data_IF_800569917336
#
_entry.id   IF_800569917336
#
_cell.length_a   1.000
_cell.length_b   1.000
_cell.length_c   1.000
_cell.angle_alpha   90.00
_cell.angle_beta   90.00
_cell.angle_gamma   90.00
#
_symmetry.space_group_name_H-M   'P 1'
#
loop_
_entity.id
_entity.type
_entity.pdbx_description
1 polymer ?
#
# COMPACT_ATOMS: atom_id res chain seq x y z
N UNK A 1 -19.24 1.07 8.28
CA UNK A 1 -19.20 1.12 7.26
C UNK A 1 -17.68 1.91 6.98
N UNK A 2 -17.02 1.06 6.22
CA UNK A 2 -15.52 2.22 5.97
C UNK A 2 -15.60 2.25 3.98
N UNK A 3 -14.82 3.66 3.95
CA UNK A 3 -15.17 4.03 2.30
C UNK A 3 -13.60 3.58 1.39
N UNK A 4 -13.19 3.06 2.95
CA UNK A 4 -11.70 2.08 2.14
C UNK A 4 -11.05 1.02 2.88
N UNK A 5 -10.49 0.22 2.77
CA UNK A 5 -10.82 -1.11 3.23
C UNK A 5 -8.96 -1.34 3.05
N UNK A 6 -8.01 -1.57 4.19
CA UNK A 6 -7.02 -2.13 3.95
C UNK A 6 -6.63 -3.42 5.06
N UNK A 7 -5.93 -4.32 4.78
CA UNK A 7 -5.12 -5.54 5.44
C UNK A 7 -4.28 -6.17 5.08
N UNK A 8 -3.67 -6.74 6.03
CA UNK A 8 -2.68 -7.44 5.78
C UNK A 8 -3.01 -8.95 5.77
N UNK A 9 -2.47 -9.35 4.53
CA UNK A 9 -2.77 -11.18 3.99
C UNK A 9 -1.51 -11.92 3.65
N UNK A 10 -1.14 -12.95 4.26
CA UNK A 10 0.15 -13.72 4.00
C UNK A 10 1.41 -12.70 3.13
N UNK A 11 1.39 -11.43 4.40
CA UNK A 11 2.51 -10.31 4.16
C UNK A 11 2.18 -9.25 2.64
N UNK A 12 0.93 -9.67 2.16
CA UNK A 12 0.61 -8.33 1.21
C UNK A 12 -0.50 -7.22 1.44
N UNK A 13 -0.23 -6.47 1.45
CA UNK A 13 -1.14 -4.81 2.00
C UNK A 13 -2.24 -5.18 0.62
N UNK A 14 -3.49 -5.84 1.25
CA UNK A 14 -4.24 -5.42 0.20
C UNK A 14 -5.58 -4.53 0.51
N UNK A 15 -5.62 -4.12 -0.43
CA UNK A 15 -6.29 -2.57 -0.20
C UNK A 15 -7.69 -2.71 -1.41
N UNK A 16 -8.59 -1.53 -0.80
CA UNK A 16 -9.68 -1.76 -2.09
C UNK A 16 -10.65 -0.70 -1.57
N UNK A 17 -11.94 -0.58 -2.49
CA UNK A 17 -12.70 0.53 -1.90
C UNK A 17 -13.94 -0.62 -1.26
N UNK A 18 -14.47 0.38 -0.22
CA UNK A 18 -15.70 -0.05 -0.07
C UNK A 18 -17.03 1.12 0.24
N UNK A 19 -17.18 1.32 0.95
CA UNK A 19 -18.72 1.84 0.65
C UNK A 19 -18.24 3.02 -0.31
N UNK A 20 -19.47 3.51 -1.36
CA UNK A 20 -19.50 4.69 -2.05
C UNK A 20 -18.79 5.93 -1.63
N UNK A 21 -18.21 6.75 -1.80
CA UNK A 21 -17.58 7.85 -1.34
C UNK A 21 -16.63 8.96 -2.43
N UNK A 22 -16.45 10.20 -2.06
CA UNK A 22 -15.65 11.07 -2.71
C UNK A 22 -14.39 10.88 -2.01
N UNK A 23 -13.16 11.03 -2.90
CA UNK A 23 -11.94 11.38 -2.75
C UNK A 23 -11.59 11.79 -1.22
N UNK A 24 -12.13 13.21 -1.29
CA UNK A 24 -11.94 13.89 0.36
C UNK A 24 -12.07 12.40 1.66
N UNK A 25 -13.25 12.12 1.08
CA UNK A 25 -13.35 10.83 2.45
C UNK A 25 -12.58 9.51 2.40
N UNK A 26 -12.01 9.23 1.26
CA UNK A 26 -11.70 8.30 1.21
C UNK A 26 -10.12 8.32 1.27
N UNK A 27 -9.79 9.18 1.38
CA UNK A 27 -8.26 9.55 1.66
C UNK A 27 -8.08 9.33 3.53
N UNK A 28 -8.90 10.11 3.92
CA UNK A 28 -9.28 10.28 5.13
C UNK A 28 -9.42 9.06 5.59
N UNK A 29 -9.93 8.04 5.71
CA UNK A 29 -10.37 7.06 6.19
C UNK A 29 -9.08 5.61 5.59
N UNK A 30 -8.34 5.91 4.72
CA UNK A 30 -7.01 5.59 4.32
C UNK A 30 -5.96 5.74 5.31
N UNK A 31 -5.95 6.50 5.55
CA UNK A 31 -5.02 7.40 6.23
C UNK A 31 -5.13 7.13 8.22
N UNK A 32 -6.44 7.26 8.17
CA UNK A 32 -6.70 6.82 9.72
C UNK A 32 -6.35 5.06 10.05
N UNK A 33 -6.65 4.44 9.02
CA UNK A 33 -6.51 2.50 8.99
C UNK A 33 -4.88 2.32 9.08
N UNK A 34 -4.23 3.16 8.05
CA UNK A 34 -2.74 2.79 8.58
C UNK A 34 -2.13 3.69 9.66
N UNK A 35 -3.02 4.79 10.24
CA UNK A 35 -2.30 5.07 11.31
C UNK A 35 -2.97 4.13 12.43
N UNK A 36 -4.10 3.51 12.82
CA UNK A 36 -3.95 2.05 13.40
C UNK A 36 -3.61 0.78 13.44
N UNK A 37 -3.05 0.80 11.93
CA UNK A 37 -1.99 -0.29 11.98
C UNK A 37 -0.87 -0.23 12.16
N UNK A 38 -0.42 0.98 12.13
CA UNK A 38 1.04 1.37 12.79
C UNK A 38 0.99 1.25 14.07
N UNK A 39 -0.13 1.36 14.84
CA UNK A 39 -0.39 1.43 16.30
C UNK A 39 -0.78 -0.12 17.28
N UNK A 40 -1.46 -0.35 16.53
CA UNK A 40 -1.46 -2.49 16.68
C UNK A 40 -0.24 -2.52 16.03
N UNK A 41 1.11 -2.50 15.55
CA UNK A 41 2.06 -3.40 15.44
C UNK A 41 1.36 -4.20 13.98
N UNK A 42 0.31 -4.08 13.04
CA UNK A 42 -0.01 -4.73 12.13
C UNK A 42 1.07 -4.13 10.71
N UNK A 43 1.67 -3.14 10.56
CA UNK A 43 2.23 -2.75 9.72
C UNK A 43 4.05 -2.07 10.19
N UNK A 44 4.67 -4.05 10.46
CA UNK A 44 6.10 -3.60 11.55
C UNK A 44 6.86 -3.35 10.57
N UNK A 45 6.55 -2.68 9.23
CA UNK A 45 7.99 -1.94 8.33
C UNK A 45 8.77 -3.35 7.88
N UNK A 46 9.84 -3.32 7.20
CA UNK A 46 10.69 -4.56 6.50
C UNK A 46 11.20 -4.04 5.38
N UNK A 47 11.58 -5.49 4.61
CA UNK A 47 12.92 -4.73 3.23
C UNK A 47 11.95 -4.54 2.07
N UNK A 48 10.74 -4.97 2.23
CA UNK A 48 9.61 -5.26 0.67
C UNK A 48 8.54 -5.35 1.39
N UNK A 49 7.39 -4.24 0.90
CA UNK A 49 6.19 -4.34 0.82
C UNK A 49 5.49 -4.76 -0.48
N UNK A 50 4.63 -5.48 -0.31
CA UNK A 50 4.10 -5.74 -1.72
C UNK A 50 2.37 -5.41 -1.62
N UNK A 51 2.03 -4.48 -2.40
CA UNK A 51 0.64 -3.97 -2.91
C UNK A 51 0.18 -4.55 -3.49
N UNK A 52 -1.37 -5.11 -2.80
CA UNK A 52 -2.14 -5.12 -4.35
C UNK A 52 -4.05 -5.22 -3.75
N UNK A 53 -4.28 -4.23 -5.12
CA UNK A 53 -5.62 -3.86 -5.02
C UNK A 53 -6.31 -2.80 -5.74
N UNK A 54 -7.57 -2.43 -6.22
CA UNK A 54 -7.31 -1.19 -6.37
C UNK A 54 -6.66 0.19 -5.64
N UNK A 55 -7.00 1.57 -6.05
CA UNK A 55 -6.92 2.68 -5.52
C UNK A 55 -6.89 3.86 -6.40
N UNK A 56 -7.57 4.97 -5.77
CA UNK A 56 -7.32 5.93 -6.96
C UNK A 56 -6.07 6.82 -6.35
N UNK A 57 -5.66 8.27 -7.16
CA UNK A 57 -4.51 8.57 -7.35
C UNK A 57 -4.31 9.28 -5.91
N UNK A 58 -5.17 10.41 -5.59
CA UNK A 58 -4.85 11.05 -3.67
C UNK A 58 -4.43 9.58 -2.88
N UNK A 59 -5.32 8.53 -3.00
CA UNK A 59 -5.02 7.62 -2.48
C UNK A 59 -3.47 6.43 -2.10
N UNK A 60 -3.33 7.13 -3.20
CA UNK A 60 -1.92 6.39 -3.63
C UNK A 60 -0.58 6.85 -3.16
N UNK A 61 -0.88 8.53 -3.29
CA UNK A 61 0.10 9.20 -2.37
C UNK A 61 -0.17 9.42 -0.95
N UNK A 62 -1.27 8.85 -0.10
CA UNK A 62 -1.25 8.56 0.64
C UNK A 62 -0.80 7.28 1.39
N UNK A 63 -0.77 5.91 1.05
CA UNK A 63 -0.47 5.06 0.97
C UNK A 63 1.53 4.54 0.44
N UNK A 64 1.49 5.68 -0.17
CA UNK A 64 3.25 6.02 -0.54
C UNK A 64 3.75 6.70 0.77
N UNK A 65 3.27 7.55 1.16
CA UNK A 65 3.75 8.50 2.31
C UNK A 65 3.58 7.53 3.70
N UNK A 66 2.80 7.09 3.96
CA UNK A 66 2.70 6.31 4.98
C UNK A 66 3.57 4.84 5.11
N UNK A 67 4.12 4.48 3.74
CA UNK A 67 4.93 3.11 4.06
C UNK A 67 6.52 3.19 3.62
N UNK A 68 6.16 4.12 2.70
CA UNK A 68 7.82 4.80 2.70
C UNK A 68 8.98 4.65 3.36
N UNK A 69 8.46 5.19 4.37
CA UNK A 69 9.40 5.55 6.02
C UNK A 69 9.94 4.38 6.46
N UNK A 70 8.60 3.20 6.31
CA UNK A 70 8.45 1.91 7.13
C UNK A 70 9.49 0.17 6.30
N UNK A 71 9.22 0.77 5.01
CA UNK A 71 10.10 -0.25 4.11
C UNK A 71 10.72 0.29 2.99
N UNK A 72 12.30 -0.99 2.99
CA UNK A 72 13.28 -0.38 2.14
C UNK A 72 12.41 -0.69 0.65
N UNK A 73 11.64 -1.15 0.36
CA UNK A 73 11.11 -1.00 -1.08
C UNK A 73 9.55 -1.43 -0.61
N UNK A 74 8.92 -0.83 -2.25
CA UNK A 74 7.59 -1.04 -2.59
C UNK A 74 7.14 -1.37 -3.86
N UNK A 75 6.73 -2.48 -3.68
CA UNK A 75 5.90 -3.36 -5.30
C UNK A 75 4.47 -3.03 -5.13
N UNK A 76 4.25 -3.20 -6.52
CA UNK A 76 2.70 -2.61 -6.83
C UNK A 76 2.29 -3.53 -7.74
N UNK A 77 1.37 -4.41 -7.48
CA UNK A 77 0.88 -5.39 -8.36
C UNK A 77 0.29 -4.80 -9.54
N UNK A 78 0.75 -5.50 -10.82
CA UNK A 78 0.38 -4.72 -12.07
C UNK A 78 -0.29 -6.01 -12.64
N UNK A 79 -1.63 -5.91 -12.82
CA UNK A 79 -2.70 -6.97 -12.98
C UNK A 79 -2.34 -7.30 -14.62
N UNK A 80 -2.02 -6.30 -15.74
CA UNK A 80 -1.22 -7.09 -17.11
C UNK A 80 -0.34 -7.72 -17.15
N UNK A 81 1.05 -7.62 -16.00
CA UNK A 81 1.68 -8.22 -16.10
C UNK A 81 2.17 -9.61 -15.17
N UNK A 82 1.05 -9.42 -14.37
CA UNK A 82 1.20 -10.57 -13.08
C UNK A 82 2.05 -10.40 -12.18
N UNK A 83 2.49 -9.25 -11.45
CA UNK A 83 3.89 -9.20 -11.03
C UNK A 83 3.70 -7.73 -9.97
N UNK A 84 4.48 -7.61 -9.41
CA UNK A 84 4.59 -6.44 -7.97
C UNK A 84 5.82 -5.82 -8.55
N UNK A 85 5.36 -4.41 -9.95
CA UNK A 85 6.51 -3.37 -9.88
C UNK A 85 6.87 -2.74 -9.07
N UNK A 86 8.13 -3.05 -8.63
CA UNK A 86 8.84 -1.92 -7.44
C UNK A 86 8.68 -0.53 -8.03
N UNK A 87 7.96 0.15 -7.02
CA UNK A 87 7.64 1.77 -7.23
C UNK A 87 8.25 2.60 -5.65
N UNK A 88 8.67 2.24 -4.87
CA UNK A 88 9.52 2.72 -4.19
C UNK A 88 10.62 1.63 -3.82
N UNK A 89 11.78 2.87 -3.67
CA UNK A 89 12.98 2.15 -3.13
C UNK A 89 14.15 2.96 -2.82
N UNK A 90 14.28 2.64 -1.28
CA UNK A 90 15.26 3.07 -0.36
C UNK A 90 16.84 1.79 -0.07
N UNK A 91 16.18 0.60 -0.80
CA UNK A 91 17.20 -0.51 -1.09
C UNK A 91 17.92 -0.46 -2.31
N UNK A 92 18.85 -1.04 -1.97
CA UNK A 92 20.08 -1.02 -3.47
C UNK A 92 19.43 -2.38 -4.03
N UNK A 93 19.29 -3.58 -3.23
CA UNK A 93 18.66 -5.11 -3.95
C UNK A 93 17.70 -4.70 -4.95
N UNK A 94 16.45 -3.53 -4.63
CA UNK A 94 15.53 -3.42 -5.35
C UNK A 94 15.50 -2.02 -6.24
N UNK A 95 15.39 -2.31 -7.71
CA UNK A 95 15.37 -1.33 -8.60
C UNK A 95 14.62 -0.72 -9.24
N UNK A 96 13.93 0.16 -9.18
CA UNK A 96 13.04 0.70 -9.60
C UNK A 96 12.45 0.22 -11.10
N UNK A 97 10.65 0.05 -11.17
CA UNK A 97 10.42 -0.80 -12.42
C UNK A 97 11.09 -2.21 -12.60
N UNK A 98 12.33 -2.94 -11.02
CA UNK A 98 12.18 -4.38 -11.00
C UNK A 98 10.44 -5.29 -10.87
N UNK A 99 10.42 -6.17 -11.28
CA UNK A 99 9.45 -7.14 -11.65
C UNK A 99 9.85 -8.14 -10.37
N UNK A 100 8.95 -8.51 -9.50
CA UNK A 100 9.32 -9.09 -8.26
C UNK A 100 7.48 -10.53 -7.97
N UNK A 101 7.78 -11.19 -7.24
CA UNK A 101 6.61 -12.52 -6.88
C UNK A 101 5.96 -12.13 -5.84
#
# INVERSE_FOLDING_TARGET
>A
MTTYKIQMVDGILQIGFGDPAQNNQIVQDAAARLEEMSKTKELVGGELLRINGPCSMPVAFVLAHKVSHLFGAVGVFDPKMGKYVISISHNPQYKLGDCVD
#
